data_IF_338127355434
#
_entry.id   IF_338127355434
#
_cell.length_a   1.000
_cell.length_b   1.000
_cell.length_c   1.000
_cell.angle_alpha   90.00
_cell.angle_beta   90.00
_cell.angle_gamma   90.00
#
_symmetry.space_group_name_H-M   'P 1'
#
loop_
_entity.id
_entity.type
_entity.pdbx_description
1 polymer ?
#
# COMPACT_ATOMS: atom_id res chain seq x y z
N UNK A 1 -4.86 7.32 13.47
CA UNK A 1 -4.86 7.66 15.05
C UNK A 1 -4.19 7.08 16.07
N UNK A 2 -3.85 6.17 15.91
CA UNK A 2 -3.54 4.65 17.19
C UNK A 2 -1.75 4.66 16.90
N UNK A 3 -1.42 4.85 15.71
CA UNK A 3 0.28 5.07 15.49
C UNK A 3 0.62 6.62 16.07
N UNK A 4 -0.49 7.40 15.93
CA UNK A 4 0.09 8.76 16.13
C UNK A 4 0.25 8.85 17.58
N UNK A 5 -0.70 8.26 18.19
CA UNK A 5 -0.77 8.20 20.06
C UNK A 5 -0.11 7.23 20.59
N UNK A 6 0.86 6.42 19.55
CA UNK A 6 1.32 5.30 20.39
C UNK A 6 2.50 5.55 20.47
N UNK A 7 2.94 6.32 19.51
CA UNK A 7 4.55 7.52 19.62
C UNK A 7 4.51 8.73 20.16
N UNK A 8 3.73 8.98 20.95
CA UNK A 8 3.45 9.88 21.76
C UNK A 8 3.17 11.43 21.09
N UNK A 9 2.74 11.61 19.57
CA UNK A 9 1.83 12.81 18.69
C UNK A 9 1.11 13.25 19.23
N UNK A 10 0.68 14.73 18.86
CA UNK A 10 -0.37 14.86 18.71
C UNK A 10 -1.16 15.09 17.60
N UNK A 11 -2.64 14.91 17.18
CA UNK A 11 -3.36 15.16 16.18
C UNK A 11 -3.97 16.85 16.67
N UNK A 12 -3.85 17.24 15.75
CA UNK A 12 -3.72 18.74 16.39
C UNK A 12 -5.22 19.25 15.05
N UNK A 13 -4.98 18.74 13.62
CA UNK A 13 -6.11 18.77 12.91
C UNK A 13 -6.74 17.61 12.65
N UNK A 14 -7.91 17.31 11.65
CA UNK A 14 -8.32 16.31 11.01
C UNK A 14 -9.14 16.95 9.67
N UNK A 15 -9.57 15.86 8.61
CA UNK A 15 -9.81 16.25 7.34
C UNK A 15 -11.09 14.63 6.90
N UNK A 16 -11.92 14.56 7.69
CA UNK A 16 -12.70 13.84 6.80
C UNK A 16 -14.45 14.37 5.97
N UNK A 17 -14.46 13.64 4.82
CA UNK A 17 -15.97 14.64 4.65
C UNK A 17 -16.86 13.79 5.13
N UNK A 18 -16.75 13.10 5.61
CA UNK A 18 -17.78 12.18 6.56
C UNK A 18 -17.84 12.92 8.01
N UNK A 19 -18.74 12.97 8.68
CA UNK A 19 -18.91 14.18 9.90
C UNK A 19 -19.08 13.04 10.80
N UNK A 20 -19.50 11.72 10.39
CA UNK A 20 -19.75 10.46 11.53
C UNK A 20 -18.23 9.80 11.87
N UNK A 21 -16.75 10.65 11.87
CA UNK A 21 -16.04 9.76 12.41
C UNK A 21 -15.43 10.60 14.34
N UNK A 22 -16.33 9.85 14.48
CA UNK A 22 -16.36 10.05 16.20
C UNK A 22 -15.56 9.37 16.68
N UNK A 23 -14.97 8.64 16.11
CA UNK A 23 -13.34 8.20 16.62
C UNK A 23 -12.13 8.69 17.38
N UNK A 24 -12.07 10.11 16.52
CA UNK A 24 -11.45 11.02 16.27
C UNK A 24 -11.30 11.25 18.26
N UNK A 25 -12.70 11.84 18.57
CA UNK A 25 -13.05 11.90 19.84
C UNK A 25 -12.52 11.32 21.40
N UNK A 26 -11.93 9.74 20.61
CA UNK A 26 -11.25 8.92 21.67
C UNK A 26 -10.33 9.27 21.91
N UNK A 27 -9.79 9.58 20.48
CA UNK A 27 -8.10 9.75 20.80
C UNK A 27 -7.81 10.63 21.23
N UNK A 28 -7.94 12.23 20.06
CA UNK A 28 -8.00 13.49 20.26
C UNK A 28 -8.90 14.49 20.76
N UNK A 29 -9.44 14.66 21.43
CA UNK A 29 -10.73 15.14 21.78
C UNK A 29 -10.67 16.59 21.39
N UNK A 30 -9.77 17.34 21.31
CA UNK A 30 -8.76 18.88 21.17
C UNK A 30 -8.47 18.92 19.87
N UNK A 31 -8.58 17.72 18.64
CA UNK A 31 -8.35 17.87 17.60
C UNK A 31 -9.48 19.07 16.79
N UNK A 32 -8.84 20.07 15.82
CA UNK A 32 -10.47 20.81 15.36
C UNK A 32 -10.13 19.65 13.77
N UNK A 33 -11.78 19.59 13.48
CA UNK A 33 -12.38 18.83 12.50
C UNK A 33 -13.00 19.70 11.42
N UNK A 34 -12.62 18.69 10.30
CA UNK A 34 -12.79 19.95 9.19
C UNK A 34 -13.65 18.73 8.12
N UNK A 35 -14.99 18.94 7.22
CA UNK A 35 -15.61 18.30 6.48
C UNK A 35 -15.03 18.59 5.06
N UNK A 36 -14.57 19.65 4.88
CA UNK A 36 -14.46 20.68 3.71
C UNK A 36 -12.64 20.79 3.42
N UNK A 37 -11.82 19.99 2.27
CA UNK A 37 -10.94 20.54 1.98
C UNK A 37 -9.96 21.59 2.01
N UNK A 38 -11.07 22.88 1.98
CA UNK A 38 -10.54 24.32 1.34
C UNK A 38 -10.66 24.95 2.88
N UNK A 39 -11.28 24.55 3.85
CA UNK A 39 -11.30 24.94 5.33
C UNK A 39 -10.73 24.28 5.60
N UNK A 40 -9.65 22.70 5.49
CA UNK A 40 -8.53 22.28 6.02
C UNK A 40 -7.41 23.06 5.64
N UNK A 41 -7.22 23.17 3.97
CA UNK A 41 -6.07 23.89 3.68
C UNK A 41 -5.27 25.21 4.10
N UNK A 42 -6.95 26.02 4.11
CA UNK A 42 -6.52 27.52 4.94
C UNK A 42 -6.01 27.48 6.34
N UNK A 43 -6.83 26.17 7.20
CA UNK A 43 -6.27 26.57 8.22
C UNK A 43 -4.63 25.88 8.94
N UNK A 44 -4.28 24.73 7.93
CA UNK A 44 -3.24 24.67 8.00
C UNK A 44 -2.00 25.61 7.49
N UNK A 45 -2.49 26.64 6.17
CA UNK A 45 -1.59 27.64 6.03
C UNK A 45 -1.64 29.06 6.85
N UNK A 46 -2.68 28.75 8.07
CA UNK A 46 -3.04 29.78 9.31
C UNK A 46 -2.07 29.48 10.18
N UNK A 47 -1.72 28.19 10.30
CA UNK A 47 -0.89 27.89 11.36
C UNK A 47 0.40 27.93 11.43
N UNK A 48 0.91 27.46 9.76
CA UNK A 48 2.26 27.79 9.00
C UNK A 48 2.84 28.85 9.45
N UNK A 49 2.04 29.92 9.08
CA UNK A 49 1.56 31.83 9.15
C UNK A 49 2.52 31.70 10.82
N UNK A 50 1.80 31.53 11.49
CA UNK A 50 1.64 31.67 13.25
C UNK A 50 3.10 31.15 14.02
N UNK A 51 4.02 30.42 13.38
CA UNK A 51 5.38 29.64 13.97
C UNK A 51 5.20 28.76 15.01
N UNK A 52 4.54 28.96 15.85
CA UNK A 52 4.75 28.37 17.13
C UNK A 52 3.47 26.80 16.88
N UNK A 53 2.35 27.30 15.96
CA UNK A 53 1.99 26.26 15.88
C UNK A 53 1.92 25.30 14.87
N UNK A 54 3.29 25.17 14.23
CA UNK A 54 3.37 24.52 12.73
C UNK A 54 3.01 23.29 12.74
N UNK A 55 2.69 22.74 11.86
CA UNK A 55 2.60 21.23 11.52
C UNK A 55 3.41 20.79 10.40
N UNK A 56 4.15 19.70 11.65
CA UNK A 56 5.73 18.66 11.40
C UNK A 56 4.91 17.56 10.10
N UNK A 57 4.21 17.03 10.43
CA UNK A 57 3.43 15.71 9.36
C UNK A 57 2.15 15.89 9.10
N UNK A 58 1.62 15.94 7.93
CA UNK A 58 0.32 15.16 7.53
C UNK A 58 0.28 14.47 6.91
N UNK A 59 -0.65 13.03 7.76
CA UNK A 59 -0.90 11.78 7.47
C UNK A 59 -1.83 11.82 6.91
N UNK A 60 -1.64 10.91 5.35
CA UNK A 60 -2.68 11.15 4.17
C UNK A 60 -3.07 9.89 4.25
N UNK A 61 -4.35 9.04 4.23
CA UNK A 61 -5.20 8.18 4.50
C UNK A 61 -6.66 8.19 3.87
N UNK A 62 -6.33 9.37 2.74
CA UNK A 62 -7.88 9.48 1.40
C UNK A 62 -7.84 8.29 0.76
N UNK A 63 -8.85 8.39 0.12
CA UNK A 63 -8.88 7.17 -1.62
C UNK A 63 -7.31 7.97 -2.23
N UNK A 64 -7.37 6.53 -2.80
CA UNK A 64 -5.60 6.12 -3.84
C UNK A 64 -5.37 7.73 -5.01
N UNK A 65 -6.73 8.17 -5.22
CA UNK A 65 -6.18 9.40 -6.22
C UNK A 65 -6.44 10.78 -5.87
N UNK A 66 -5.93 10.54 -4.41
CA UNK A 66 -6.48 11.84 -4.25
C UNK A 66 -4.76 11.99 -2.90
N UNK A 67 -3.89 10.59 -3.22
CA UNK A 67 -2.66 11.50 -2.43
C UNK A 67 -1.70 12.12 -3.27
N UNK A 68 -1.57 12.10 -4.71
CA UNK A 68 -0.57 13.04 -5.08
C UNK A 68 -1.14 14.49 -4.94
N UNK A 69 -2.30 15.04 -5.07
CA UNK A 69 -3.04 16.02 -4.38
C UNK A 69 -2.40 16.33 -2.81
N UNK A 70 -3.06 15.50 -2.03
CA UNK A 70 -2.55 15.38 -0.39
C UNK A 70 -1.18 15.89 -0.13
N UNK A 71 -0.17 14.97 -0.71
CA UNK A 71 0.98 15.48 -0.70
C UNK A 71 1.19 16.50 -0.94
N UNK A 72 1.58 17.21 -1.88
CA UNK A 72 1.43 18.45 -2.42
C UNK A 72 0.85 19.68 -1.37
N UNK A 73 -0.14 19.58 -0.90
CA UNK A 73 -0.80 20.46 -0.05
C UNK A 73 0.30 20.02 1.23
N UNK A 74 0.80 19.03 1.61
CA UNK A 74 1.31 19.05 3.14
C UNK A 74 2.50 19.75 2.74
N UNK A 75 3.25 19.72 1.37
CA UNK A 75 4.73 20.38 1.35
C UNK A 75 4.21 21.82 1.01
N UNK A 76 3.43 22.15 0.70
CA UNK A 76 3.23 23.67 0.56
C UNK A 76 2.80 24.20 1.63
N UNK A 77 2.33 23.79 2.68
CA UNK A 77 2.11 23.90 4.14
C UNK A 77 3.72 23.65 5.21
N UNK A 78 4.09 23.82 4.04
CA UNK A 78 5.95 22.75 4.89
C UNK A 78 5.84 21.86 6.36
N UNK A 79 4.85 21.00 5.76
CA UNK A 79 4.46 19.75 6.59
C UNK A 79 5.32 18.66 5.80
N UNK A 80 6.32 17.82 6.87
CA UNK A 80 6.42 16.37 5.58
C UNK A 80 5.36 15.29 5.54
N UNK A 81 5.16 14.96 4.92
CA UNK A 81 4.04 13.80 4.08
C UNK A 81 4.27 12.43 4.47
N UNK A 82 3.27 11.97 5.48
CA UNK A 82 2.97 10.29 5.37
C UNK A 82 2.10 9.90 4.70
N UNK A 83 2.07 9.09 3.98
CA UNK A 83 1.35 9.12 2.46
C UNK A 83 1.03 7.49 2.78
N UNK A 84 -0.04 6.77 3.08
CA UNK A 84 -0.83 5.47 2.61
C UNK A 84 -0.67 4.89 1.24
N UNK A 85 -0.65 3.48 1.24
CA UNK A 85 -0.25 2.87 -0.18
C UNK A 85 -1.15 3.02 -1.05
N UNK A 86 -1.42 2.51 -2.44
CA UNK A 86 -0.43 2.86 -2.85
C UNK A 86 0.21 4.68 -2.45
N UNK A 87 1.08 4.97 -2.78
CA UNK A 87 1.78 6.44 -2.50
C UNK A 87 1.47 7.15 -3.80
N UNK A 88 1.10 7.01 -5.16
CA UNK A 88 0.59 7.25 -6.47
C UNK A 88 0.01 6.11 -7.04
N UNK A 89 -0.92 6.56 -8.00
CA UNK A 89 -1.59 5.46 -9.31
C UNK A 89 -0.64 5.60 -10.35
N UNK A 90 0.54 6.37 -10.96
CA UNK A 90 1.12 6.82 -12.11
C UNK A 90 2.69 6.93 -11.55
N UNK A 91 3.48 5.86 -12.45
CA UNK A 91 5.08 6.25 -11.80
C UNK A 91 5.51 8.03 -12.39
N UNK A 92 4.86 8.33 -13.40
CA UNK A 92 5.62 9.71 -13.77
C UNK A 92 5.18 10.50 -12.48
N UNK A 93 4.41 10.41 -11.84
CA UNK A 93 3.75 11.26 -10.47
C UNK A 93 4.86 11.20 -9.39
N UNK A 94 5.64 9.79 -9.19
CA UNK A 94 6.82 9.73 -8.57
C UNK A 94 7.64 10.76 -8.67
N UNK A 95 8.16 10.89 -9.88
CA UNK A 95 9.09 11.85 -10.91
C UNK A 95 8.98 13.48 -10.32
N UNK A 96 7.81 13.60 -10.52
CA UNK A 96 7.18 15.20 -10.34
C UNK A 96 7.13 15.76 -8.39
N UNK A 97 6.94 14.14 -8.23
CA UNK A 97 6.89 14.91 -6.51
C UNK A 97 7.95 14.90 -5.84
N UNK A 98 8.95 13.60 -6.77
CA UNK A 98 10.56 14.12 -6.05
C UNK A 98 11.07 15.49 -6.24
N UNK A 99 10.74 16.16 -7.28
CA UNK A 99 11.16 17.30 -7.42
C UNK A 99 10.69 18.64 -6.88
N UNK A 100 9.10 18.65 -6.83
CA UNK A 100 8.42 19.13 -5.14
C UNK A 100 9.64 19.03 -3.78
N UNK A 101 9.78 17.57 -3.65
CA UNK A 101 10.57 17.26 -2.33
C UNK A 101 11.85 17.97 -2.10
N UNK A 102 12.62 17.85 -3.04
CA UNK A 102 13.63 18.57 -3.51
C UNK A 102 13.90 20.51 -2.87
N UNK A 103 12.47 20.75 -3.90
CA UNK A 103 12.15 22.30 -3.69
C UNK A 103 11.52 22.51 -2.39
N UNK A 104 10.90 21.68 -1.98
CA UNK A 104 10.29 21.98 -0.30
C UNK A 104 10.97 21.75 1.20
N UNK A 105 12.10 21.20 0.88
CA UNK A 105 13.16 20.97 2.13
C UNK A 105 12.48 20.36 2.99
N UNK A 106 11.21 19.33 2.69
CA UNK A 106 10.08 18.22 3.07
C UNK A 106 10.19 17.34 2.42
N UNK A 107 10.24 15.97 3.17
CA UNK A 107 10.19 14.65 3.17
C UNK A 107 8.38 14.24 2.78
N UNK A 108 8.58 13.32 1.88
CA UNK A 108 7.69 12.44 1.88
C UNK A 108 8.12 10.51 1.63
N UNK A 109 6.87 10.25 2.76
CA UNK A 109 7.09 8.96 3.67
C UNK A 109 5.77 7.99 2.81
N UNK A 110 6.16 6.90 2.73
CA UNK A 110 5.29 5.50 1.81
C UNK A 110 5.22 4.78 2.94
N UNK A 111 3.82 4.48 3.25
CA UNK A 111 3.87 3.17 4.37
C UNK A 111 3.85 1.99 3.82
N UNK A 112 4.85 1.44 3.47
CA UNK A 112 5.35 -0.13 3.18
C UNK A 112 5.40 -0.77 4.30
N UNK A 113 4.51 -0.96 5.26
CA UNK A 113 4.84 -1.86 6.81
C UNK A 113 4.81 -3.54 6.41
N UNK A 114 4.32 -4.01 5.35
CA UNK A 114 5.18 -5.37 5.64
C UNK A 114 6.71 -5.56 5.31
N UNK A 115 7.45 -4.79 4.73
CA UNK A 115 8.91 -4.25 4.98
C UNK A 115 9.42 -5.07 6.23
N UNK A 116 8.48 -4.39 7.50
CA UNK A 116 9.04 -4.00 8.34
C UNK A 116 8.18 -5.86 9.34
N UNK A 117 7.32 -6.61 8.86
CA UNK A 117 7.46 -7.84 9.31
C UNK A 117 8.10 -8.81 9.34
N UNK A 118 8.39 -9.20 10.66
CA UNK A 118 9.99 -10.34 11.20
C UNK A 118 9.62 -11.51 10.26
N UNK A 119 8.01 -12.49 9.50
CA UNK A 119 8.77 -12.98 8.26
C UNK A 119 9.44 -12.60 7.07
N UNK A 120 8.88 -11.29 6.99
CA UNK A 120 9.63 -10.36 5.45
C UNK A 120 11.13 -10.61 6.17
N UNK A 121 11.36 -9.54 6.88
CA UNK A 121 13.08 -9.51 7.67
C UNK A 121 14.09 -10.56 7.15
N UNK A 122 13.22 -11.96 7.88
CA UNK A 122 13.86 -13.17 7.68
C UNK A 122 13.60 -13.78 6.50
N UNK A 123 13.06 -14.05 5.99
CA UNK A 123 12.54 -14.01 4.35
C UNK A 123 13.95 -13.25 3.44
N UNK A 124 13.93 -12.29 3.70
CA UNK A 124 14.80 -11.15 3.48
C UNK A 124 16.57 -11.38 3.41
N UNK A 125 16.45 -12.03 4.41
CA UNK A 125 18.16 -12.35 5.36
C UNK A 125 18.50 -13.56 4.54
N UNK A 126 17.62 -14.24 4.67
CA UNK A 126 18.05 -15.81 3.94
C UNK A 126 17.75 -15.43 2.40
N UNK A 127 17.48 -15.18 1.66
CA UNK A 127 17.18 -14.60 0.36
C UNK A 127 18.55 -13.95 0.19
N UNK A 128 19.07 -12.98 0.85
CA UNK A 128 20.53 -11.88 0.95
C UNK A 128 21.49 -12.86 1.03
N UNK A 129 21.68 -13.61 2.34
CA UNK A 129 23.00 -14.48 2.74
C UNK A 129 22.88 -16.04 1.59
N UNK A 130 21.68 -16.14 0.85
CA UNK A 130 21.91 -17.40 0.04
C UNK A 130 22.12 -17.31 -1.38
N UNK A 131 22.43 -18.04 -2.39
CA UNK A 131 23.01 -18.16 -3.51
C UNK A 131 22.87 -17.01 -4.51
N UNK A 132 23.45 -16.10 -4.69
CA UNK A 132 23.28 -15.46 -5.58
C UNK A 132 22.38 -15.70 -7.20
N UNK A 133 22.65 -17.08 -7.66
CA UNK A 133 22.10 -17.34 -8.59
C UNK A 133 20.67 -18.10 -8.61
N UNK A 134 20.57 -18.27 -7.17
CA UNK A 134 19.30 -19.01 -7.10
C UNK A 134 17.74 -18.10 -7.43
N UNK A 135 17.13 -18.71 -8.52
CA UNK A 135 15.65 -18.60 -8.71
C UNK A 135 14.80 -19.46 -7.63
N UNK A 136 14.32 -18.27 -7.19
CA UNK A 136 12.90 -19.27 -6.24
C UNK A 136 11.33 -19.32 -6.90
N UNK A 137 10.97 -20.31 -6.84
CA UNK A 137 9.75 -20.06 -7.27
C UNK A 137 8.04 -19.99 -6.10
N UNK A 138 7.59 -19.18 -6.85
CA UNK A 138 6.20 -18.66 -5.76
C UNK A 138 5.05 -18.57 -6.23
N UNK A 139 3.89 -18.95 -5.10
CA UNK A 139 2.57 -19.05 -5.45
C UNK A 139 2.49 -17.88 -4.43
N UNK A 140 1.60 -16.54 -4.94
CA UNK A 140 1.31 -15.43 -4.04
C UNK A 140 -0.46 -15.75 -4.27
N UNK A 141 -1.33 -15.93 -3.19
CA UNK A 141 -2.48 -15.85 -3.54
C UNK A 141 -3.00 -14.99 -2.21
N UNK A 142 -3.56 -14.31 -2.94
CA UNK A 142 -4.82 -12.95 -2.17
C UNK A 142 -6.22 -12.74 -1.74
N UNK A 143 -6.91 -13.17 -1.61
CA UNK A 143 -8.62 -13.13 -1.63
C UNK A 143 -8.75 -12.22 -0.56
N UNK A 144 -9.70 -11.56 -0.71
CA UNK A 144 -10.18 -10.55 0.55
C UNK A 144 -11.57 -10.09 0.16
N UNK A 145 -12.42 -11.17 0.49
CA UNK A 145 -13.90 -11.37 0.20
C UNK A 145 -14.41 -10.00 0.63
N UNK A 146 -15.28 -9.13 -0.64
CA UNK A 146 -15.91 -7.46 -0.40
C UNK A 146 -17.41 -7.92 -0.98
N UNK A 147 -18.33 -6.72 -0.20
CA UNK A 147 -19.36 -6.57 -0.17
C UNK A 147 -19.91 -5.91 -1.12
N UNK A 148 -20.83 -5.67 -1.72
CA UNK A 148 -21.41 -4.53 -2.89
C UNK A 148 -20.57 -3.07 -2.48
N UNK A 149 -20.61 -2.65 -1.39
CA UNK A 149 -20.17 -1.45 -0.76
C UNK A 149 -18.92 -1.38 -1.31
N UNK A 150 -17.87 -2.30 -1.39
CA UNK A 150 -16.41 -2.12 -2.15
C UNK A 150 -16.82 -1.33 -4.01
N UNK A 151 -17.44 -2.17 -4.58
CA UNK A 151 -17.57 -1.46 -5.88
C UNK A 151 -18.66 -0.38 -5.99
N UNK A 152 -19.31 0.22 -5.12
CA UNK A 152 -20.10 2.08 -4.95
C UNK A 152 -19.12 2.55 -4.51
N UNK A 153 -17.99 2.32 -3.89
CA UNK A 153 -17.61 3.07 -3.09
C UNK A 153 -16.22 3.53 -4.56
N UNK A 154 -15.18 4.41 -4.43
CA UNK A 154 -14.43 5.04 -5.06
C UNK A 154 -12.96 3.75 -5.18
N UNK A 155 -13.39 2.19 -4.39
CA UNK A 155 -12.17 1.19 -4.54
C UNK A 155 -12.84 0.33 -5.63
N UNK A 156 -14.08 0.58 -5.82
CA UNK A 156 -14.68 -0.33 -7.28
C UNK A 156 -13.97 0.49 -8.51
N UNK A 157 -13.64 1.64 -8.28
CA UNK A 157 -13.40 2.46 -9.44
C UNK A 157 -12.00 2.30 -9.88
N UNK A 158 -11.70 1.46 -11.13
CA UNK A 158 -10.41 1.89 -11.06
C UNK A 158 -9.83 3.01 -11.26
N UNK A 159 -10.19 3.90 -11.81
CA UNK A 159 -9.66 5.33 -12.55
C UNK A 159 -8.86 6.50 -10.72
N UNK A 160 -10.17 5.68 -10.01
CA UNK A 160 -9.76 5.89 -8.87
C UNK A 160 -8.75 5.56 -8.01
N UNK A 161 -8.96 3.90 -7.73
CA UNK A 161 -8.42 2.84 -6.99
C UNK A 161 -6.84 2.36 -7.68
N UNK A 162 -7.48 2.39 -9.17
CA UNK A 162 -5.98 1.49 -9.66
C UNK A 162 -6.32 0.23 -9.75
N UNK A 163 -7.37 -0.50 -9.51
CA UNK A 163 -8.01 -1.56 -9.49
C UNK A 163 -7.43 -2.39 -8.66
N UNK A 164 -7.59 -3.86 -8.92
CA UNK A 164 -7.63 -4.68 -7.66
C UNK A 164 -5.86 -5.09 -7.31
N UNK A 165 -5.11 -5.17 -8.60
CA UNK A 165 -3.57 -5.07 -8.47
C UNK A 165 -3.06 -4.12 -7.34
N UNK A 166 -3.67 -2.80 -8.06
CA UNK A 166 -3.22 -1.67 -7.41
C UNK A 166 -4.10 -1.66 -5.88
N UNK A 167 -4.92 -1.72 -5.57
CA UNK A 167 -5.67 -1.28 -4.28
C UNK A 167 -4.94 -2.40 -3.50
N UNK A 168 -5.42 -4.03 -3.57
CA UNK A 168 -4.86 -4.62 -3.10
C UNK A 168 -3.79 -5.54 -2.97
N UNK A 169 -3.16 -5.69 -4.37
CA UNK A 169 -1.82 -6.43 -4.54
C UNK A 169 -0.67 -5.27 -3.96
N UNK A 170 -0.73 -4.05 -4.31
CA UNK A 170 0.82 -3.30 -4.38
C UNK A 170 1.77 -3.87 -3.19
N UNK A 171 0.60 -3.61 -2.05
CA UNK A 171 1.75 -4.69 -0.62
C UNK A 171 2.70 -5.84 -0.67
N UNK A 172 2.07 -6.60 -2.06
CA UNK A 172 2.91 -8.12 -2.15
C UNK A 172 3.68 -7.72 -2.95
N UNK A 173 3.39 -6.89 -4.17
CA UNK A 173 4.20 -6.48 -5.38
C UNK A 173 5.63 -6.07 -4.49
N UNK A 174 5.43 -4.59 -3.95
CA UNK A 174 6.06 -3.84 -3.05
C UNK A 174 7.30 -5.07 -1.83
N UNK A 175 6.59 -6.25 -1.63
CA UNK A 175 7.17 -6.79 -0.53
C UNK A 175 8.17 -8.16 -1.84
N UNK A 176 7.58 -8.17 -2.62
CA UNK A 176 8.48 -9.34 -3.66
C UNK A 176 9.96 -8.68 -4.68
N UNK A 177 9.07 -7.41 -4.89
CA UNK A 177 10.25 -6.91 -5.13
C UNK A 177 11.62 -6.12 -4.12
N UNK A 178 10.72 -5.86 -3.52
CA UNK A 178 11.99 -5.54 -2.21
C UNK A 178 13.31 -6.91 -1.76
N UNK A 179 12.64 -7.95 -2.03
CA UNK A 179 13.23 -9.63 -1.25
C UNK A 179 13.91 -9.81 -2.67
N UNK A 180 13.10 -9.68 -3.86
CA UNK A 180 13.74 -10.73 -4.99
C UNK A 180 14.51 -9.89 -6.19
N UNK A 181 14.29 -8.53 -6.01
CA UNK A 181 14.55 -7.21 -7.13
C UNK A 181 13.47 -7.22 -7.98
N UNK A 182 14.12 -6.56 -8.83
CA UNK A 182 13.27 -5.79 -9.89
C UNK A 182 12.60 -6.95 -11.00
N UNK A 183 11.65 -6.16 -11.54
CA UNK A 183 10.46 -7.07 -12.24
C UNK A 183 11.35 -7.26 -13.98
N UNK A 184 11.41 -8.54 -14.30
CA UNK A 184 11.98 -8.56 -15.72
C UNK A 184 10.99 -8.76 -16.62
N UNK A 185 9.91 -9.56 -16.65
CA UNK A 185 9.00 -9.70 -17.07
C UNK A 185 7.51 -9.93 -16.46
N UNK A 186 6.45 -9.50 -16.87
CA UNK A 186 5.04 -9.59 -16.09
C UNK A 186 3.92 -9.70 -17.24
N UNK A 187 3.25 -11.34 -17.38
CA UNK A 187 2.25 -11.65 -18.00
C UNK A 187 1.22 -11.56 -17.19
N UNK A 188 -0.09 -11.13 -17.92
CA UNK A 188 -1.41 -10.47 -16.90
C UNK A 188 -1.97 -11.79 -18.10
N UNK A 189 -2.64 -12.93 -16.74
CA UNK A 189 -3.39 -13.70 -17.33
C UNK A 189 -5.34 -14.06 -17.19
N UNK A 190 -5.36 -13.07 -16.23
CA UNK A 190 -6.82 -12.41 -15.89
C UNK A 190 -6.38 -10.97 -15.22
N UNK A 191 -7.55 -10.41 -16.00
CA UNK A 191 -7.08 -8.67 -15.22
C UNK A 191 -8.55 -8.16 -15.58
N UNK A 192 -9.86 -8.71 -14.46
CA UNK A 192 -11.29 -7.79 -14.21
C UNK A 192 -11.45 -7.24 -13.03
N UNK A 193 -12.69 -7.03 -13.15
CA UNK A 193 -12.76 -6.08 -11.80
C UNK A 193 -12.74 -6.51 -10.42
N UNK A 194 -12.55 -7.82 -10.15
CA UNK A 194 -12.83 -8.77 -9.15
C UNK A 194 -11.38 -9.29 -8.74
N UNK A 195 -11.27 -9.98 -10.14
CA UNK A 195 -9.86 -10.70 -9.94
C UNK A 195 -9.14 -10.53 -10.98
N UNK A 196 -7.80 -10.64 -10.84
CA UNK A 196 -6.65 -10.73 -11.54
C UNK A 196 -5.09 -11.65 -10.96
N UNK A 197 -4.58 -12.00 -12.18
CA UNK A 197 -3.86 -12.97 -11.99
C UNK A 197 -2.39 -13.12 -12.94
N UNK A 198 -1.70 -13.35 -12.81
CA UNK A 198 -0.43 -12.88 -13.58
C UNK A 198 0.68 -13.80 -12.85
N UNK A 199 1.61 -13.88 -13.88
CA UNK A 199 3.11 -14.08 -13.90
C UNK A 199 4.06 -13.04 -13.65
N UNK A 200 4.92 -13.37 -12.49
CA UNK A 200 6.13 -12.59 -12.69
C UNK A 200 7.61 -12.84 -12.85
N UNK A 201 8.78 -12.53 -13.68
CA UNK A 201 9.62 -12.89 -13.59
C UNK A 201 10.61 -11.78 -12.61
N UNK A 202 11.11 -11.86 -11.33
CA UNK A 202 11.91 -11.03 -11.31
C UNK A 202 13.25 -11.09 -11.28
N UNK A 203 14.46 -10.75 -10.30
CA UNK A 203 15.78 -10.96 -10.83
C UNK A 203 16.33 -12.13 -9.84
N UNK A 204 15.33 -13.03 -9.00
CA UNK A 204 15.58 -13.67 -8.02
C UNK A 204 14.66 -14.76 -7.61
N UNK A 205 13.16 -14.52 -8.08
CA UNK A 205 11.84 -15.29 -8.11
C UNK A 205 11.09 -15.40 -9.37
N UNK A 206 10.45 -16.31 -9.67
CA UNK A 206 9.16 -16.57 -10.38
C UNK A 206 8.35 -16.67 -9.99
N UNK A 207 7.13 -15.99 -9.98
CA UNK A 207 6.21 -15.74 -9.18
C UNK A 207 4.55 -15.73 -9.55
N UNK A 208 3.84 -16.70 -9.81
CA UNK A 208 2.49 -16.91 -10.02
C UNK A 208 1.88 -16.16 -8.68
N UNK A 209 0.84 -15.35 -9.05
CA UNK A 209 0.18 -14.81 -8.55
C UNK A 209 -1.51 -14.46 -8.86
N UNK A 210 -2.12 -14.48 -7.80
CA UNK A 210 -3.62 -14.47 -7.93
C UNK A 210 -4.15 -13.53 -6.88
N UNK A 211 -4.65 -12.51 -6.96
CA UNK A 211 -5.82 -11.44 -6.31
C UNK A 211 -7.27 -11.54 -6.98
N UNK A 212 -7.61 -11.42 -5.68
CA UNK A 212 -9.72 -11.44 -5.83
C UNK A 212 -10.12 -10.55 -4.77
N UNK A 213 -11.10 -9.81 -5.12
CA UNK A 213 -11.75 -9.46 -3.97
C UNK A 213 -13.31 -10.30 -3.96
N UNK A 214 -13.56 -11.18 -4.87
CA UNK A 214 -14.55 -12.20 -4.94
C UNK A 214 -15.09 -13.31 -3.86
N UNK A 215 -15.70 -13.21 -3.27
CA UNK A 215 -16.04 -14.38 -1.93
C UNK A 215 -15.85 -15.85 -2.54
N UNK A 216 -16.26 -16.23 -3.75
CA UNK A 216 -16.68 -17.44 -4.71
C UNK A 216 -15.32 -18.09 -5.13
N UNK A 217 -14.11 -17.15 -4.91
CA UNK A 217 -12.34 -17.41 -4.92
C UNK A 217 -11.91 -17.82 -3.56
N UNK A 218 -12.87 -17.93 -2.65
CA UNK A 218 -12.17 -18.79 -1.06
C UNK A 218 -12.39 -20.06 -1.53
N UNK A 219 -10.88 -20.76 -0.88
CA UNK A 219 -10.76 -21.82 -1.01
C UNK A 219 -12.12 -22.64 0.23
N UNK A 220 -12.55 -23.74 0.22
CA UNK A 220 -13.33 -24.61 1.30
C UNK A 220 -12.58 -24.54 2.37
N UNK A 221 -11.84 -24.67 2.75
CA UNK A 221 -11.26 -24.53 4.18
C UNK A 221 -11.22 -23.05 4.62
N UNK A 222 -11.27 -21.78 4.05
CA UNK A 222 -11.34 -20.56 4.15
C UNK A 222 -12.93 -20.37 4.77
N UNK A 223 -13.83 -20.79 3.99
CA UNK A 223 -14.99 -21.29 4.24
C UNK A 223 -15.55 -21.66 5.63
N UNK A 224 -15.68 -22.83 5.47
CA UNK A 224 -15.15 -23.80 6.64
C UNK A 224 -15.44 -23.07 8.21
N UNK A 225 -13.94 -22.64 7.72
CA UNK A 225 -13.39 -21.29 8.90
C UNK A 225 -13.93 -20.30 9.19
N UNK A 226 -14.92 -19.55 8.63
CA UNK A 226 -15.83 -18.73 8.17
C UNK A 226 -14.84 -17.34 7.68
N UNK A 227 -13.96 -17.30 7.09
CA UNK A 227 -12.50 -16.66 6.70
C UNK A 227 -13.37 -15.99 5.75
N UNK A 228 -13.52 -14.97 5.58
CA UNK A 228 -13.39 -13.74 4.48
C UNK A 228 -12.23 -13.31 3.59
N UNK A 229 -11.09 -13.86 4.02
CA UNK A 229 -9.75 -13.27 3.35
C UNK A 229 -9.05 -14.58 3.79
N UNK A 230 -8.09 -15.03 2.28
CA UNK A 230 -7.45 -16.29 2.75
C UNK A 230 -5.99 -15.30 2.11
N UNK A 231 -5.06 -16.09 2.93
CA UNK A 231 -3.61 -15.82 2.17
C UNK A 231 -2.39 -16.34 2.24
N UNK A 232 -1.66 -16.79 1.04
CA UNK A 232 -1.00 -17.75 1.01
C UNK A 232 0.16 -17.12 0.10
N UNK A 233 1.40 -17.54 0.87
CA UNK A 233 2.43 -17.59 -0.06
C UNK A 233 3.35 -18.51 0.05
N UNK A 234 3.54 -19.40 -1.41
CA UNK A 234 4.21 -19.98 -1.28
C UNK A 234 5.46 -20.43 -2.14
N UNK A 235 6.78 -20.44 -1.12
CA UNK A 235 8.46 -20.39 -1.74
C UNK A 235 9.12 -21.69 -1.98
N UNK A 236 8.73 -22.44 -2.61
CA UNK A 236 9.57 -23.75 -2.93
C UNK A 236 8.88 -24.95 -2.37
N UNK A 237 7.52 -24.76 -2.25
CA UNK A 237 6.50 -25.46 -2.01
C UNK A 237 6.71 -25.39 -0.17
N UNK A 238 7.27 -24.07 0.61
CA UNK A 238 7.42 -24.25 1.49
C UNK A 238 6.40 -23.11 2.18
N UNK A 239 5.26 -23.43 3.32
CA UNK A 239 4.14 -21.76 3.53
C UNK A 239 4.90 -21.01 3.93
N UNK A 240 4.76 -19.97 4.03
CA UNK A 240 5.55 -18.66 4.95
C UNK A 240 4.29 -18.11 5.60
N UNK A 241 4.69 -17.91 7.08
CA UNK A 241 3.32 -17.86 7.61
C UNK A 241 3.43 -16.05 7.58
N UNK A 242 2.09 -15.96 7.74
CA UNK A 242 2.05 -14.82 7.11
C UNK A 242 0.48 -14.23 7.67
N UNK A 243 -0.19 -14.96 8.53
CA UNK A 243 -1.02 -14.68 9.60
C UNK A 243 -1.46 -13.74 10.76
N UNK A 244 -0.28 -13.66 11.13
CA UNK A 244 -0.19 -12.64 12.58
C UNK A 244 1.11 -11.73 11.86
N UNK A 245 1.24 -11.06 13.53
CA UNK A 245 2.25 -9.80 13.33
C UNK A 245 1.68 -8.02 12.55
N UNK A 246 0.57 -8.14 12.43
CA UNK A 246 -0.17 -7.35 11.31
C UNK A 246 -0.03 -5.94 12.43
N UNK A 247 -0.44 -6.41 14.05
CA UNK A 247 -1.23 -4.93 14.53
C UNK A 247 -0.59 -3.90 15.13
N UNK A 248 1.02 -3.84 14.60
CA UNK A 248 1.90 -2.86 15.17
C UNK A 248 2.62 -2.18 14.14
N UNK A 249 2.44 -2.67 12.72
CA UNK A 249 3.45 -2.52 11.48
C UNK A 249 3.14 -0.71 11.36
N UNK A 250 1.78 -0.54 11.02
CA UNK A 250 1.80 0.97 11.32
C UNK A 250 2.53 1.95 11.95
N UNK A 251 2.61 1.62 13.16
CA UNK A 251 2.91 2.03 14.37
C UNK A 251 4.65 2.04 14.70
N UNK A 252 5.35 0.55 13.83
CA UNK A 252 6.91 0.76 13.36
C UNK A 252 7.51 1.42 12.66
N UNK A 253 6.91 1.46 11.29
CA UNK A 253 6.75 2.80 10.20
C UNK A 253 6.58 4.12 10.93
N UNK A 254 5.77 4.23 11.60
CA UNK A 254 5.49 5.60 12.12
C UNK A 254 6.94 6.01 12.97
N UNK A 255 7.03 5.43 13.71
CA UNK A 255 8.68 5.11 14.86
C UNK A 255 10.05 5.21 13.89
N UNK A 256 10.21 4.69 12.10
CA UNK A 256 10.78 4.55 11.49
C UNK A 256 10.83 6.08 10.95
N UNK A 257 9.91 6.72 10.49
CA UNK A 257 9.74 7.93 10.20
C UNK A 257 10.28 8.98 11.00
N UNK A 258 9.83 8.40 12.16
CA UNK A 258 9.96 9.97 12.90
C UNK A 258 11.54 10.01 13.69
N UNK A 259 12.06 8.91 13.13
CA UNK A 259 13.81 8.35 13.37
C UNK A 259 14.60 8.69 11.68
N UNK A 260 13.95 9.67 11.07
CA UNK A 260 14.42 10.17 9.74
C UNK A 260 14.61 8.34 8.61
N UNK A 261 14.00 7.19 8.95
CA UNK A 261 14.36 5.61 8.76
C UNK A 261 12.90 5.59 7.68
N UNK A 262 12.35 6.59 7.55
CA UNK A 262 10.94 6.37 6.60
C UNK A 262 11.16 5.55 5.30
N UNK A 263 10.42 5.07 4.52
CA UNK A 263 10.53 4.53 3.10
C UNK A 263 10.12 5.56 2.58
N UNK A 264 11.06 6.52 1.58
CA UNK A 264 10.65 7.14 0.57
C UNK A 264 10.42 6.78 -0.71
N UNK A 265 9.63 8.05 -1.88
CA UNK A 265 9.80 8.14 -3.08
C UNK A 265 10.03 6.56 -4.02
N UNK A 266 11.37 6.59 -4.11
CA UNK A 266 12.02 5.49 -4.63
C UNK A 266 12.09 3.90 -4.34
N UNK A 267 11.49 4.21 -3.11
CA UNK A 267 11.59 2.71 -2.14
C UNK A 267 10.43 1.85 -2.80
N UNK A 268 9.12 2.99 -2.98
CA UNK A 268 7.94 2.58 -4.02
C UNK A 268 7.83 2.63 -5.48
N UNK A 269 8.91 3.45 -5.90
CA UNK A 269 9.10 3.44 -6.93
C UNK A 269 8.42 1.98 -8.02
N UNK A 270 9.28 0.40 -7.73
CA UNK A 270 9.33 -0.69 -8.09
C UNK A 270 7.68 -1.68 -8.25
N UNK A 271 7.76 -1.38 -7.16
CA UNK A 271 5.85 -1.63 -7.07
C UNK A 271 4.74 -0.81 -7.65
N UNK A 272 5.05 0.44 -8.02
CA UNK A 272 4.00 1.49 -8.25
C UNK A 272 4.05 1.11 -10.39
N UNK A 273 5.49 1.18 -10.50
CA UNK A 273 5.49 0.95 -12.14
C UNK A 273 5.02 -0.42 -12.30
N UNK A 274 5.33 -1.84 -11.25
CA UNK A 274 4.44 -3.34 -12.09
C UNK A 274 3.22 -2.66 -11.66
N UNK A 275 2.58 -2.48 -10.78
CA UNK A 275 0.99 -2.62 -10.57
C UNK A 275 0.31 -1.45 -11.86
N UNK A 276 1.67 -0.33 -12.73
CA UNK A 276 0.64 0.74 -13.68
C UNK A 276 0.98 -0.44 -14.54
N UNK A 277 1.87 -1.10 -14.87
CA UNK A 277 1.96 -2.60 -16.25
C UNK A 277 1.01 -3.09 -16.11
N UNK A 278 0.75 -3.72 -15.12
CA UNK A 278 -0.57 -5.30 -14.85
C UNK A 278 -1.94 -4.12 -15.20
N UNK A 279 -2.34 -3.33 -14.62
CA UNK A 279 -3.53 -2.71 -14.86
C UNK A 279 -3.67 -2.19 -16.35
N UNK A 280 -2.55 -1.55 -17.06
CA UNK A 280 -2.90 -1.44 -19.02
C UNK A 280 -2.08 -2.66 -19.39
N UNK A 281 -2.08 -4.31 -19.35
CA UNK A 281 -1.71 -4.99 -19.89
C UNK A 281 -2.70 -5.81 -20.49
N UNK A 282 -2.81 -6.06 -21.33
CA UNK A 282 -3.87 -6.92 -22.45
C UNK A 282 -3.79 -8.44 -21.46
N UNK A 283 -4.68 -9.06 -21.17
CA UNK A 283 -4.66 -9.87 -20.69
C UNK A 283 -4.27 -11.19 -21.68
N UNK A 284 -3.51 -12.14 -21.64
CA UNK A 284 -3.59 -13.59 -22.51
C UNK A 284 -4.00 -15.10 -22.49
N UNK A 285 -4.97 -14.71 -20.88
CA UNK A 285 -5.33 -16.10 -20.55
C UNK A 285 -4.63 -17.24 -20.22
N UNK A 286 -5.00 -18.58 -19.67
CA UNK A 286 -4.23 -19.19 -18.84
C UNK A 286 -3.13 -19.64 -19.89
N UNK A 287 -2.36 -19.38 -20.43
CA UNK A 287 -1.12 -19.62 -20.71
C UNK A 287 0.13 -19.74 -20.42
N UNK A 288 1.13 -20.53 -20.60
CA UNK A 288 2.73 -20.88 -20.12
C UNK A 288 2.40 -21.09 -18.07
N UNK A 289 3.39 -20.20 -17.64
CA UNK A 289 3.08 -20.64 -16.26
C UNK A 289 2.12 -19.58 -15.30
N UNK A 290 0.72 -20.25 -15.60
CA UNK A 290 0.10 -19.26 -14.49
C UNK A 290 -0.43 -19.82 -13.00
N UNK A 291 -1.24 -19.41 -12.32
CA UNK A 291 -1.51 -19.85 -11.11
C UNK A 291 -2.52 -20.71 -10.78
N UNK A 292 -2.67 -21.67 -9.80
CA UNK A 292 -3.54 -23.12 -9.90
C UNK A 292 -4.79 -22.37 -9.90
N UNK A 293 -5.15 -21.47 -9.47
CA UNK A 293 -6.40 -21.01 -9.00
C UNK A 293 -7.23 -20.41 -10.20
N UNK A 294 -6.47 -20.92 -11.64
CA UNK A 294 -7.07 -19.98 -12.37
C UNK A 294 -7.85 -21.52 -13.07
N UNK A 295 -7.22 -22.77 -12.67
CA UNK A 295 -7.60 -23.55 -12.84
C UNK A 295 -9.06 -24.32 -12.39
N UNK A 296 -9.99 -23.64 -11.29
CA UNK A 296 -11.11 -23.74 -10.93
C UNK A 296 -12.00 -23.03 -11.85
#
# INVERSE_FOLDING_TARGET
MHSIKETGNNLVAALDPFDSVGIIDSYFPNADFFTEPERFDRHLDKKRRNGDEKIDYVSICSPNYFHDAHIRMALRNEANAICEKPIVLNPWNIDALQKIEKESDKKIYNILQLRLHHSIIDLKREVDNGPKDKIYDIDLTYITARGPWYFISWKGNPAKSGGVATNIGVHFFDMLTYIFGKCKKSDVHLLDQQTNAGFLILERARVRWFLSVDDKCLPKEAIEKNQRTYRSITIENREIEFSGGFTDLHTLVYKDILNEKGFSLEDARASIEMVYHIRNANAIGSKGDYHPFLKK
#
